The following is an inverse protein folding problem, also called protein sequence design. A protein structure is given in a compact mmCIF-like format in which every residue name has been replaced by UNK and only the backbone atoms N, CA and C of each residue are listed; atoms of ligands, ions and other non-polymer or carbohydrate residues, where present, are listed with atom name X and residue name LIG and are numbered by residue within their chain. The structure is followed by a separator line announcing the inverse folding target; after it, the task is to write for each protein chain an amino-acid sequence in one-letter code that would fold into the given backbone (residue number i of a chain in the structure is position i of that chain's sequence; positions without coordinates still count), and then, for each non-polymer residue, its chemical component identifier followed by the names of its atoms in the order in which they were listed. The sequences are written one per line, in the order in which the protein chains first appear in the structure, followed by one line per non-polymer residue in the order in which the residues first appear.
data_IF_776806780634
#
_entry.id   IF_776806780634
#
_cell.length_a   1.000
_cell.length_b   1.000
_cell.length_c   1.000
_cell.angle_alpha   90.00
_cell.angle_beta   90.00
_cell.angle_gamma   90.00
#
_symmetry.space_group_name_H-M   'P 1'
#
loop_
_entity.id
_entity.type
_entity.pdbx_description
1 polymer ?
#
# COMPACT_ATOMS: atom_id res chain seq x y z
N UNK A 1 -23.47 29.15 28.43
CA UNK A 1 -22.59 28.54 27.91
C UNK A 1 -21.72 27.66 28.74
N UNK A 2 -22.21 26.51 29.18
CA UNK A 2 -21.24 25.33 29.85
C UNK A 2 -20.13 24.29 29.44
N UNK A 3 -19.10 24.72 29.68
CA UNK A 3 -17.83 23.95 29.03
C UNK A 3 -17.86 22.39 29.32
N UNK A 4 -18.24 22.04 28.58
CA UNK A 4 -18.67 19.97 29.06
C UNK A 4 -16.64 19.60 29.29
N UNK A 5 -16.67 18.57 30.01
CA UNK A 5 -14.89 18.22 30.42
C UNK A 5 -14.67 17.80 29.62
N UNK A 6 -13.06 17.92 29.46
CA UNK A 6 -12.16 16.83 28.42
C UNK A 6 -12.76 15.66 28.92
N UNK A 7 -12.60 14.34 27.81
CA UNK A 7 -12.48 13.19 28.25
C UNK A 7 -10.94 12.93 28.50
N UNK A 8 -10.67 12.47 30.08
CA UNK A 8 -9.81 11.61 30.64
C UNK A 8 -9.11 10.40 29.86
N UNK A 9 -7.84 10.91 29.46
CA UNK A 9 -6.82 10.04 28.81
C UNK A 9 -6.74 8.62 29.41
N UNK A 10 -6.80 7.50 28.49
CA UNK A 10 -6.65 6.42 29.22
C UNK A 10 -5.67 5.74 30.26
N UNK A 11 -5.83 5.11 31.35
CA UNK A 11 -5.12 4.25 31.95
C UNK A 11 -3.99 4.03 31.28
N UNK A 12 -2.82 4.34 31.17
CA UNK A 12 -1.41 3.76 31.20
C UNK A 12 -1.17 2.28 31.00
N UNK A 13 -1.33 1.76 29.31
CA UNK A 13 -1.35 0.81 29.05
C UNK A 13 0.18 0.17 29.49
N UNK A 14 0.60 -0.93 29.85
CA UNK A 14 2.07 -1.24 30.13
C UNK A 14 2.45 -1.02 28.30
N UNK A 15 4.12 -0.24 28.31
CA UNK A 15 4.65 -0.90 27.32
C UNK A 15 5.43 -1.46 26.75
N UNK A 16 5.13 -2.03 25.56
CA UNK A 16 5.69 -3.23 24.84
C UNK A 16 7.47 -2.81 24.75
N UNK A 17 8.55 -3.07 25.11
CA UNK A 17 9.71 -2.45 25.02
C UNK A 17 10.28 -3.73 24.10
N UNK A 18 10.99 -3.18 22.90
CA UNK A 18 11.47 -4.02 22.05
C UNK A 18 13.27 -4.02 21.89
N UNK A 19 14.00 -5.28 21.92
CA UNK A 19 15.43 -4.87 22.58
C UNK A 19 16.11 -4.33 21.85
N UNK A 20 16.39 -3.33 21.04
CA UNK A 20 17.39 -3.11 20.24
C UNK A 20 17.40 -1.71 20.01
N UNK A 21 18.58 -1.17 20.86
CA UNK A 21 18.96 0.41 20.94
C UNK A 21 20.53 0.78 21.53
N UNK A 22 20.80 1.55 21.35
CA UNK A 22 22.06 2.73 22.33
C UNK A 22 22.07 2.80 23.62
N UNK A 23 23.48 2.07 23.49
CA UNK A 23 23.82 1.62 25.40
C UNK A 23 23.59 2.97 26.06
N UNK A 24 23.33 4.10 26.00
CA UNK A 24 23.18 5.04 27.45
C UNK A 24 22.35 6.12 26.96
N UNK A 25 21.83 6.83 25.99
CA UNK A 25 20.79 8.19 25.72
C UNK A 25 19.89 7.70 25.00
N UNK A 26 18.74 8.15 25.32
CA UNK A 26 17.21 7.98 24.31
C UNK A 26 17.34 8.78 23.10
N UNK A 27 17.75 8.08 22.15
CA UNK A 27 17.71 8.41 21.11
C UNK A 27 16.73 8.39 20.15
N UNK A 28 15.95 9.94 20.00
CA UNK A 28 14.96 10.13 19.00
C UNK A 28 14.63 9.83 17.64
N UNK A 29 13.97 9.23 17.23
CA UNK A 29 13.48 8.73 15.70
C UNK A 29 11.89 9.37 15.62
N UNK A 30 11.84 10.04 14.42
CA UNK A 30 10.52 10.51 13.88
C UNK A 30 9.95 9.51 12.58
N UNK A 31 8.37 9.28 12.76
CA UNK A 31 7.77 8.69 11.86
C UNK A 31 6.79 9.06 11.65
N UNK A 32 6.54 9.47 10.13
CA UNK A 32 5.68 9.69 9.58
C UNK A 32 4.95 7.89 8.78
N UNK A 33 3.54 7.55 9.25
CA UNK A 33 3.03 6.94 8.84
C UNK A 33 1.82 6.50 8.98
N UNK A 34 0.84 5.83 7.82
CA UNK A 34 -0.97 6.02 8.09
C UNK A 34 -1.29 5.04 9.20
N UNK A 35 -2.38 5.39 9.58
CA UNK A 35 -3.05 4.50 10.78
C UNK A 35 -4.04 3.38 10.27
N UNK A 36 -3.50 2.36 11.22
CA UNK A 36 -4.21 1.16 10.86
C UNK A 36 -4.54 0.61 12.29
N UNK A 37 -4.67 -0.65 12.50
CA UNK A 37 -5.19 -1.60 13.80
C UNK A 37 -3.36 -2.13 13.66
N UNK A 38 -2.38 -2.40 13.03
CA UNK A 38 -1.41 -2.85 12.83
C UNK A 38 -0.21 -1.90 13.35
N UNK A 39 -0.16 -0.54 13.15
CA UNK A 39 0.64 0.81 13.04
C UNK A 39 -0.08 1.29 14.26
N UNK A 40 -1.12 1.27 15.00
CA UNK A 40 -1.65 1.99 16.19
C UNK A 40 -1.02 2.04 17.22
N UNK A 41 -0.58 0.86 17.62
CA UNK A 41 0.87 0.54 19.00
C UNK A 41 2.01 1.04 18.77
N UNK A 42 2.44 1.74 17.23
CA UNK A 42 3.32 2.63 17.19
C UNK A 42 2.62 3.96 17.66
N UNK A 43 1.70 4.46 16.98
CA UNK A 43 0.84 5.99 16.90
C UNK A 43 0.64 6.39 18.32
N UNK A 44 -0.09 5.80 19.38
CA UNK A 44 -0.40 5.95 20.77
C UNK A 44 0.70 5.81 21.52
N UNK A 45 1.65 5.12 21.10
CA UNK A 45 3.31 4.87 22.24
C UNK A 45 3.44 3.35 22.70
N UNK A 46 2.49 2.81 22.64
CA UNK A 46 2.06 1.40 23.40
C UNK A 46 3.49 0.69 22.74
N UNK A 47 3.67 0.63 21.53
CA UNK A 47 4.99 0.07 21.45
C UNK A 47 6.28 0.78 21.05
N UNK A 48 7.02 0.71 22.10
CA UNK A 48 8.41 1.14 22.17
C UNK A 48 9.62 0.08 21.47
N UNK A 49 10.29 0.89 21.40
CA UNK A 49 11.95 0.64 21.02
C UNK A 49 12.72 0.54 22.45
N UNK A 50 13.64 0.19 22.89
CA UNK A 50 14.64 0.09 23.98
C UNK A 50 15.73 0.92 23.64
N UNK A 51 16.16 1.91 24.44
CA UNK A 51 17.00 3.39 24.46
C UNK A 51 16.41 4.18 23.03
N UNK A 52 14.96 4.09 22.43
CA UNK A 52 15.21 4.94 21.66
C UNK A 52 13.36 5.34 21.74
N UNK A 53 13.20 6.64 21.35
CA UNK A 53 11.88 7.62 21.71
C UNK A 53 11.46 7.23 20.26
N UNK A 54 10.32 6.79 19.80
CA UNK A 54 10.08 6.96 18.73
C UNK A 54 8.40 7.84 18.69
N UNK A 55 8.68 8.64 17.79
CA UNK A 55 7.88 10.34 17.93
C UNK A 55 7.19 9.53 16.64
N UNK A 56 5.90 8.71 16.01
CA UNK A 56 5.38 8.37 15.34
C UNK A 56 4.05 9.68 15.32
N UNK A 57 3.50 9.52 13.98
CA UNK A 57 2.27 10.84 13.53
C UNK A 57 1.90 10.01 12.38
N UNK A 58 0.63 10.15 12.35
CA UNK A 58 -0.57 9.63 11.14
C UNK A 58 -0.38 10.91 10.33
N UNK A 59 -0.14 10.15 9.04
CA UNK A 59 -0.11 11.56 7.95
C UNK A 59 -1.27 10.80 6.93
N UNK A 60 -1.83 11.19 6.14
CA UNK A 60 -3.04 10.45 5.59
C UNK A 60 -1.93 10.27 4.25
N UNK A 61 -2.56 8.89 3.49
CA UNK A 61 -2.02 8.01 2.39
C UNK A 61 -1.53 9.35 1.05
N UNK A 62 -1.89 10.05 1.14
CA UNK A 62 -2.46 10.67 -0.30
C UNK A 62 -0.94 11.86 -0.40
N UNK A 63 -0.60 12.22 0.99
CA UNK A 63 0.66 12.95 1.06
C UNK A 63 2.19 12.14 0.67
N UNK A 64 1.81 10.89 0.73
CA UNK A 64 3.22 10.26 1.02
C UNK A 64 3.84 9.52 -0.31
N UNK A 65 2.90 10.49 -1.38
CA UNK A 65 3.11 10.13 -2.72
C UNK A 65 3.36 11.83 -3.85
N UNK A 66 2.80 12.93 -2.83
CA UNK A 66 3.07 13.89 -3.40
C UNK A 66 4.09 14.92 -2.78
N UNK A 67 4.53 14.65 -1.70
CA UNK A 67 5.10 15.45 -0.69
C UNK A 67 6.61 14.81 -0.23
N UNK A 68 7.79 15.54 -0.41
CA UNK A 68 8.60 14.89 0.01
C UNK A 68 8.89 14.88 1.65
N UNK A 69 7.79 14.01 2.22
CA UNK A 69 7.81 13.74 3.82
C UNK A 69 9.02 13.21 4.01
N UNK A 70 9.86 12.48 3.29
CA UNK A 70 10.95 11.84 3.07
C UNK A 70 12.01 12.70 3.95
N UNK A 71 11.86 13.91 3.56
CA UNK A 71 12.75 15.13 3.99
C UNK A 71 12.54 15.19 5.69
N UNK A 72 11.15 15.14 5.88
CA UNK A 72 11.14 15.52 7.19
C UNK A 72 10.78 15.46 8.50
N UNK A 73 11.16 13.46 8.30
CA UNK A 73 10.74 12.49 8.88
C UNK A 73 12.03 11.93 8.92
N UNK A 74 12.56 11.13 10.13
CA UNK A 74 13.62 9.74 9.64
C UNK A 74 13.05 8.86 8.95
N UNK A 75 12.01 8.21 9.29
CA UNK A 75 11.52 7.10 8.28
C UNK A 75 10.26 7.61 8.18
N UNK A 76 9.96 6.99 7.03
CA UNK A 76 8.59 7.30 6.30
C UNK A 76 7.38 6.35 5.71
N UNK A 77 6.08 6.36 5.66
CA UNK A 77 5.78 5.19 4.88
C UNK A 77 6.03 5.75 3.75
N UNK A 78 5.90 5.05 2.11
CA UNK A 78 6.35 5.42 0.76
C UNK A 78 5.36 4.34 0.12
N UNK A 79 4.75 4.81 -1.20
CA UNK A 79 4.44 4.29 -2.11
C UNK A 79 5.40 3.27 -2.39
N UNK A 80 5.30 2.09 -2.94
CA UNK A 80 6.35 1.55 -3.51
C UNK A 80 6.94 1.45 -4.75
N UNK A 81 6.03 2.02 -5.79
CA UNK A 81 6.20 2.36 -7.36
C UNK A 81 7.10 3.69 -7.26
N UNK A 82 6.84 4.48 -6.13
CA UNK A 82 7.32 5.93 -6.30
C UNK A 82 8.62 5.92 -5.17
N UNK A 83 9.02 4.78 -4.39
CA UNK A 83 10.48 4.25 -3.95
C UNK A 83 11.58 3.40 -5.25
N UNK A 84 10.76 2.73 -5.55
CA UNK A 84 11.21 2.05 -6.72
C UNK A 84 12.31 2.69 -7.65
N UNK A 85 11.19 4.12 -8.55
CA UNK A 85 11.29 4.85 -9.16
C UNK A 85 12.94 5.97 -8.66
N UNK A 86 12.77 6.16 -7.38
CA UNK A 86 13.08 7.10 -6.42
C UNK A 86 14.77 6.14 -6.63
N UNK A 87 14.84 5.53 -6.14
CA UNK A 87 16.18 4.04 -6.07
C UNK A 87 16.42 4.11 -7.61
N UNK A 88 15.73 3.71 -8.79
CA UNK A 88 16.39 3.73 -9.59
C UNK A 88 17.03 5.01 -10.88
N UNK A 89 16.58 6.16 -9.61
CA UNK A 89 17.29 7.51 -9.84
C UNK A 89 18.19 7.47 -9.03
N UNK A 90 18.63 7.01 -7.82
CA UNK A 90 19.84 6.97 -7.38
C UNK A 90 19.32 8.43 -5.98
N UNK A 91 18.26 8.29 -5.52
CA UNK A 91 18.00 9.21 -4.41
C UNK A 91 18.49 8.51 -3.10
N UNK A 92 19.06 8.95 -2.41
CA UNK A 92 19.84 8.78 -1.00
C UNK A 92 18.66 8.35 -0.07
N UNK A 93 17.47 7.07 -0.89
CA UNK A 93 16.96 6.54 0.47
C UNK A 93 16.96 5.53 0.18
N UNK A 94 16.78 4.29 1.52
CA UNK A 94 16.75 2.66 1.60
C UNK A 94 15.36 2.69 1.58
N UNK A 95 14.69 1.40 1.70
CA UNK A 95 13.76 1.15 2.39
C UNK A 95 13.88 0.01 3.59
N UNK A 96 13.10 -0.19 3.87
CA UNK A 96 13.13 -0.99 5.23
C UNK A 96 11.88 -2.21 4.41
N UNK A 97 12.17 -3.51 5.47
CA UNK A 97 11.12 -4.48 4.66
C UNK A 97 9.94 -5.00 5.42
N UNK A 98 9.24 -3.13 5.48
CA UNK A 98 7.86 -3.40 6.49
C UNK A 98 7.25 -2.78 5.07
N UNK A 99 6.02 -3.52 5.63
CA UNK A 99 5.09 -3.34 4.70
C UNK A 99 3.91 -3.31 5.16
N UNK A 100 3.55 -1.86 5.52
CA UNK A 100 1.94 -1.29 6.03
C UNK A 100 1.03 -1.54 5.44
N UNK A 101 0.76 -1.32 3.84
CA UNK A 101 -0.44 -1.49 3.19
C UNK A 101 -0.01 -2.30 1.99
N UNK A 102 -1.37 -3.18 2.26
CA UNK A 102 -1.38 -4.33 0.59
C UNK A 102 -2.91 -3.63 0.60
N UNK A 103 -3.40 -4.52 -0.74
CA UNK A 103 -4.46 -4.11 -1.22
C UNK A 103 -4.71 -5.10 -2.40
N UNK A 104 -5.97 -5.64 -2.66
CA UNK A 104 -6.51 -6.53 -3.89
C UNK A 104 -7.11 -5.81 -4.50
N UNK A 105 -6.64 -5.18 -5.06
CA UNK A 105 -6.20 -3.78 -6.50
C UNK A 105 -8.10 -4.81 -7.44
N UNK A 106 -8.03 -5.77 -7.70
CA UNK A 106 -9.31 -6.49 -8.29
C UNK A 106 -10.67 -5.37 -8.13
N UNK A 107 -10.53 -5.10 -6.38
CA UNK A 107 -11.95 -4.64 -5.60
C UNK A 107 -11.62 -3.11 -6.15
N UNK A 108 -10.79 -2.85 -6.74
CA UNK A 108 -10.79 -1.09 -6.92
C UNK A 108 -11.07 -0.87 -8.53
N UNK A 109 -11.36 -1.92 -9.38
CA UNK A 109 -11.81 -2.00 -10.97
C UNK A 109 -13.52 -1.79 -10.77
N UNK A 110 -13.70 -0.12 -11.79
CA UNK A 110 -15.60 -0.46 -11.65
C UNK A 110 -15.83 -0.04 -12.84
N UNK A 111 -17.44 0.00 -12.98
CA UNK A 111 -17.73 -0.17 -14.37
C UNK A 111 -19.39 0.54 -14.24
N UNK A 112 -19.96 1.13 -15.08
CA UNK A 112 -21.35 1.55 -14.93
C UNK A 112 -21.85 -0.31 -14.63
N UNK A 113 -23.21 0.00 -13.88
CA UNK A 113 -24.26 -1.16 -13.63
C UNK A 113 -24.67 -2.27 -14.90
N UNK A 114 -25.37 -0.76 -16.14
CA UNK A 114 -25.87 -1.60 -16.96
C UNK A 114 -24.96 -1.96 -18.38
N UNK A 115 -23.51 -1.94 -17.97
CA UNK A 115 -22.40 -2.54 -18.84
C UNK A 115 -22.34 -3.99 -18.47
N UNK A 116 -21.89 -4.46 -20.07
CA UNK A 116 -22.20 -6.06 -20.03
C UNK A 116 -20.52 -6.78 -19.57
N UNK A 117 -20.13 -6.14 -19.01
CA UNK A 117 -18.23 -6.49 -18.51
C UNK A 117 -18.95 -7.70 -17.91
N UNK A 118 -18.05 -8.80 -17.72
CA UNK A 118 -18.01 -9.58 -16.22
C UNK A 118 -16.47 -9.72 -16.24
N UNK A 119 -15.40 -9.47 -16.98
CA UNK A 119 -14.19 -10.00 -17.25
C UNK A 119 -13.07 -8.52 -17.75
N UNK A 120 -12.09 -8.60 -17.53
CA UNK A 120 -11.27 -7.44 -17.56
C UNK A 120 -10.46 -7.70 -19.57
N UNK A 121 -10.99 -8.65 -19.81
CA UNK A 121 -11.19 -9.07 -21.25
C UNK A 121 -11.59 -8.52 -22.59
N UNK A 122 -12.88 -8.08 -21.15
CA UNK A 122 -13.91 -7.04 -22.39
C UNK A 122 -13.56 -5.40 -22.19
N UNK A 123 -12.55 -5.09 -21.67
CA UNK A 123 -12.01 -4.15 -21.84
C UNK A 123 -10.90 -3.57 -22.78
N UNK A 124 -10.72 -4.50 -23.77
CA UNK A 124 -9.94 -3.85 -24.91
C UNK A 124 -10.23 -3.15 -25.71
N UNK A 125 -9.58 -2.23 -25.80
CA UNK A 125 -10.27 -1.07 -27.06
C UNK A 125 -10.95 -0.07 -26.00
N UNK A 126 -11.62 -0.11 -24.72
CA UNK A 126 -11.85 0.64 -23.20
C UNK A 126 -10.92 1.76 -23.07
N UNK A 127 -11.73 2.95 -22.77
CA UNK A 127 -11.56 3.94 -21.83
C UNK A 127 -11.44 3.48 -20.22
N UNK A 128 -9.92 3.49 -19.97
CA UNK A 128 -9.78 3.62 -18.27
C UNK A 128 -9.00 4.91 -17.30
N UNK A 129 -10.13 5.31 -16.85
CA UNK A 129 -10.09 6.23 -15.74
C UNK A 129 -9.22 5.87 -14.56
N UNK A 130 -8.30 7.10 -14.69
CA UNK A 130 -7.12 6.72 -13.43
C UNK A 130 -6.92 7.78 -12.81
N UNK A 131 -6.48 8.41 -11.71
CA UNK A 131 -6.03 8.97 -11.31
C UNK A 131 -4.62 9.72 -11.28
N UNK A 132 -3.55 9.03 -11.65
CA UNK A 132 -2.23 9.21 -12.12
C UNK A 132 -1.96 7.68 -12.92
N UNK A 133 -1.39 7.41 -14.16
CA UNK A 133 -1.46 6.49 -14.47
C UNK A 133 0.28 5.47 -13.58
N UNK A 134 1.17 6.27 -13.14
CA UNK A 134 2.06 5.53 -12.32
C UNK A 134 1.87 5.09 -10.81
N UNK A 135 0.47 5.44 -10.25
CA UNK A 135 0.30 4.69 -9.29
C UNK A 135 0.73 3.15 -8.85
N UNK A 136 0.77 2.88 -7.67
CA UNK A 136 1.55 1.50 -7.44
C UNK A 136 0.03 0.63 -7.11
N UNK A 137 -0.96 1.05 -7.24
CA UNK A 137 -2.17 0.12 -7.28
C UNK A 137 -2.41 -0.34 -8.82
N UNK A 138 -2.05 0.63 -9.78
CA UNK A 138 -2.32 0.54 -11.25
C UNK A 138 -1.42 -0.05 -11.86
N UNK A 139 0.03 0.16 -11.12
CA UNK A 139 0.87 -0.38 -11.80
C UNK A 139 1.00 -2.51 -11.37
N UNK A 140 0.31 -2.65 -10.38
CA UNK A 140 -0.39 -3.83 -10.13
C UNK A 140 -1.26 -4.31 -11.08
N UNK A 141 -2.32 -3.47 -11.05
CA UNK A 141 -3.49 -3.93 -11.59
C UNK A 141 -3.18 -4.17 -13.17
N UNK A 142 -2.34 -3.69 -14.02
CA UNK A 142 -1.79 -3.75 -15.35
C UNK A 142 -0.98 -5.18 -15.60
N UNK A 143 -0.24 -4.99 -14.76
CA UNK A 143 0.68 -6.40 -14.34
C UNK A 143 -0.06 -7.74 -14.00
N UNK A 144 -1.36 -7.45 -13.61
CA UNK A 144 -2.35 -8.75 -13.41
C UNK A 144 -3.52 -8.72 -14.69
N UNK A 145 -3.63 -7.64 -15.10
CA UNK A 145 -4.30 -7.74 -16.63
C UNK A 145 -3.88 -8.47 -17.10
N UNK A 146 -2.40 -7.90 -17.53
CA UNK A 146 -1.36 -8.75 -18.63
C UNK A 146 -1.35 -10.47 -18.34
N UNK A 147 -0.99 -10.69 -16.99
CA UNK A 147 -0.61 -11.97 -16.75
C UNK A 147 -1.36 -12.85 -16.63
N UNK A 148 -2.28 -12.35 -16.15
CA UNK A 148 -3.94 -13.31 -15.83
C UNK A 148 -4.70 -13.26 -16.75
N UNK A 149 -5.05 -12.30 -17.14
CA UNK A 149 -6.65 -11.85 -18.06
C UNK A 149 -5.96 -11.82 -19.54
N UNK A 150 -4.93 -11.89 -20.42
CA UNK A 150 -4.13 -11.12 -21.14
C UNK A 150 -4.41 -10.15 -22.22
N UNK A 151 -4.79 -9.19 -20.91
CA UNK A 151 -5.20 -7.80 -21.52
C UNK A 151 -4.03 -6.67 -21.29
N UNK A 152 -3.19 -6.42 -22.60
CA UNK A 152 -1.12 -5.51 -21.71
C UNK A 152 -2.25 -4.27 -22.04
N UNK A 153 -1.42 -3.37 -21.40
CA UNK A 153 -1.62 -1.67 -20.99
C UNK A 153 -2.10 -1.04 -22.75
N UNK A 154 -0.93 -1.46 -23.28
CA UNK A 154 -1.58 -0.59 -24.82
C UNK A 154 -2.75 -1.10 -25.81
N UNK A 155 -3.59 -1.91 -25.06
CA UNK A 155 -4.84 -2.81 -25.22
C UNK A 155 -6.04 -1.54 -24.85
N UNK A 156 -5.64 -1.04 -24.28
CA UNK A 156 -6.66 0.30 -23.42
C UNK A 156 -6.30 1.29 -23.33
N UNK A 157 -7.08 2.14 -23.59
CA UNK A 157 -7.09 3.84 -23.67
C UNK A 157 -7.26 4.73 -21.94
N UNK A 158 -5.84 4.95 -21.96
CA UNK A 158 -5.41 5.48 -20.25
C UNK A 158 -5.98 6.95 -20.32
N UNK A 159 -6.88 7.35 -19.19
CA UNK A 159 -7.21 9.09 -18.98
C UNK A 159 -7.00 9.49 -17.59
N UNK A 160 -6.09 9.91 -17.68
CA UNK A 160 -5.70 10.09 -16.50
C UNK A 160 -6.00 11.46 -15.82
N UNK A 161 -6.39 12.34 -14.39
CA UNK A 161 -6.83 13.23 -14.22
C UNK A 161 -5.90 14.23 -13.21
N UNK A 162 -4.88 13.41 -12.72
CA UNK A 162 -4.22 14.59 -12.45
C UNK A 162 -2.32 14.12 -12.54
N UNK A 163 -1.59 15.20 -12.50
CA UNK A 163 -0.30 15.32 -13.70
C UNK A 163 0.58 13.97 -12.71
N UNK A 164 1.44 13.40 -13.54
CA UNK A 164 2.02 12.21 -13.21
C UNK A 164 3.69 12.77 -11.89
N UNK A 165 4.06 13.96 -12.20
CA UNK A 165 4.72 14.69 -10.97
C UNK A 165 6.70 14.35 -11.66
N UNK A 166 7.15 15.11 -11.18
CA UNK A 166 8.33 14.78 -11.73
C UNK A 166 9.09 13.28 -11.76
N UNK A 167 10.28 12.92 -12.72
CA UNK A 167 10.67 11.52 -12.73
C UNK A 167 9.72 10.70 -13.00
N UNK A 168 8.57 10.86 -13.67
CA UNK A 168 8.07 9.63 -14.34
C UNK A 168 7.93 10.04 -16.22
N UNK A 169 8.12 9.23 -16.76
CA UNK A 169 7.92 9.10 -18.48
C UNK A 169 6.87 8.47 -18.46
N UNK A 170 6.11 8.59 -19.16
CA UNK A 170 5.11 7.75 -19.81
C UNK A 170 5.39 6.86 -20.57
N UNK A 171 5.45 5.14 -20.76
CA UNK A 171 5.78 4.37 -21.21
C UNK A 171 5.05 4.84 -23.17
N UNK A 172 5.93 4.45 -23.69
CA UNK A 172 6.32 4.33 -24.99
C UNK A 172 4.88 3.40 -25.60
N UNK A 173 4.02 3.79 -26.74
CA UNK A 173 3.22 2.92 -26.98
C UNK A 173 2.00 2.82 -26.10
N UNK A 174 1.76 3.50 -24.72
CA UNK A 174 0.44 3.05 -24.29
C UNK A 174 0.19 4.70 -24.13
N UNK A 175 -1.52 4.07 -25.04
CA UNK A 175 -2.42 5.88 -25.14
C UNK A 175 -2.82 5.80 -23.68
N UNK A 176 -1.93 7.24 -23.41
CA UNK A 176 -2.47 8.26 -22.18
C UNK A 176 -2.74 9.45 -22.78
N UNK A 177 -4.24 10.17 -21.84
CA UNK A 177 -4.68 11.31 -22.05
C UNK A 177 -4.94 12.05 -20.60
N UNK A 178 -4.11 13.25 -20.63
CA UNK A 178 -4.45 13.54 -19.18
C UNK A 178 -5.70 14.19 -19.30
N UNK A 179 -7.31 14.24 -18.70
CA UNK A 179 -7.58 15.54 -18.57
C UNK A 179 -7.53 16.29 -17.13
N UNK A 180 -6.98 17.26 -16.79
CA UNK A 180 -6.61 17.93 -15.94
C UNK A 180 -7.93 18.20 -14.94
N UNK A 181 -7.86 17.87 -13.66
CA UNK A 181 -8.94 18.15 -12.40
C UNK A 181 -10.20 17.59 -12.83
N UNK A 182 -10.66 16.68 -13.97
CA UNK A 182 -11.53 16.60 -14.06
C UNK A 182 -12.01 14.98 -12.83
N UNK A 183 -13.35 14.97 -13.32
CA UNK A 183 -13.68 13.76 -11.98
C UNK A 183 -14.19 12.82 -12.94
N UNK A 184 -13.27 11.71 -12.25
CA UNK A 184 -13.59 10.39 -12.83
C UNK A 184 -14.63 9.50 -12.78
N UNK A 185 -15.61 9.48 -11.85
CA UNK A 185 -16.84 9.45 -11.67
C UNK A 185 -17.77 9.64 -12.06
N UNK A 186 -18.16 11.18 -12.49
CA UNK A 186 -18.41 11.44 -13.21
C UNK A 186 -18.40 11.04 -14.46
N UNK A 187 -17.14 11.66 -15.48
CA UNK A 187 -16.52 10.91 -16.60
C UNK A 187 -17.40 9.56 -16.95
N UNK A 188 -17.07 8.50 -15.58
CA UNK A 188 -17.61 6.77 -15.79
C UNK A 188 -19.21 7.00 -16.30
N UNK A 189 -20.07 8.07 -15.30
CA UNK A 189 -21.51 8.04 -15.57
C UNK A 189 -21.98 8.86 -17.14
N UNK A 190 -21.16 10.18 -17.13
CA UNK A 190 -21.07 10.40 -18.69
C UNK A 190 -21.26 9.26 -19.52
N UNK A 191 -20.33 8.12 -19.81
CA UNK A 191 -19.66 7.43 -20.74
C UNK A 191 -18.51 7.75 -21.94
N UNK A 192 -18.13 9.04 -20.52
CA UNK A 192 -16.25 9.36 -21.41
C UNK A 192 -15.87 8.67 -21.24
N UNK A 193 -15.47 7.72 -20.13
CA UNK A 193 -14.36 6.64 -19.92
C UNK A 193 -15.49 5.44 -19.42
N UNK A 194 -14.69 3.93 -20.00
CA UNK A 194 -15.71 2.78 -19.71
C UNK A 194 -15.68 2.20 -18.46
N UNK A 195 -14.32 2.36 -17.63
CA UNK A 195 -13.94 1.80 -16.48
C UNK A 195 -13.17 2.61 -15.55
N UNK A 196 -13.18 2.46 -14.79
CA UNK A 196 -12.82 2.97 -12.88
C UNK A 196 -12.06 2.72 -12.42
N UNK A 197 -10.12 2.97 -12.22
CA UNK A 197 -9.64 2.21 -11.25
C UNK A 197 -9.01 3.81 -10.45
N UNK A 198 -9.26 2.83 -8.96
CA UNK A 198 -8.90 3.99 -7.80
C UNK A 198 -8.19 3.33 -7.29
N UNK A 199 -7.04 4.45 -6.25
CA UNK A 199 -6.77 3.60 -5.22
C UNK A 199 -7.41 3.66 -3.92
N UNK A 200 -8.64 3.19 -4.07
CA UNK A 200 -9.57 3.18 -2.88
C UNK A 200 -11.16 3.50 -3.17
N UNK A 201 -11.91 2.80 -2.61
CA UNK A 201 -13.46 2.53 -2.83
C UNK A 201 -14.06 3.57 -3.59
N UNK A 202 -14.76 3.81 -4.47
CA UNK A 202 -15.44 4.82 -5.22
C UNK A 202 -16.53 5.49 -3.96
N UNK A 203 -16.33 6.88 -4.30
CA UNK A 203 -17.41 7.45 -3.52
C UNK A 203 -18.96 7.06 -3.67
N UNK A 204 -19.76 6.79 -4.70
CA UNK A 204 -20.52 6.42 -4.97
C UNK A 204 -20.74 4.76 -5.27
N UNK A 205 -20.05 4.11 -5.13
CA UNK A 205 -20.45 2.61 -4.98
C UNK A 205 -19.91 2.46 -3.27
N UNK A 206 -20.07 3.69 -2.82
CA UNK A 206 -19.83 3.16 -0.94
C UNK A 206 -21.42 3.75 -0.59
N UNK A 207 -21.40 5.14 -1.72
CA UNK A 207 -22.38 5.46 -1.21
C UNK A 207 -23.95 4.35 -1.55
N UNK A 208 -23.42 3.35 -2.00
CA UNK A 208 -24.93 2.85 -2.77
C UNK A 208 -25.57 2.69 -3.80
N UNK A 209 -25.04 3.99 -4.84
CA UNK A 209 -25.35 4.76 -6.24
C UNK A 209 -25.78 2.89 -7.31
N UNK A 210 -26.38 2.87 -7.18
CA UNK A 210 -27.07 1.77 -8.40
C UNK A 210 -26.51 1.67 -9.61
N UNK A 211 -26.09 2.74 -10.46
CA UNK A 211 -25.69 2.83 -11.85
C UNK A 211 -23.89 2.28 -11.86
N UNK A 212 -23.25 2.46 -10.61
CA UNK A 212 -21.66 1.93 -10.94
C UNK A 212 -22.02 0.55 -9.61
N UNK A 213 -20.72 -0.14 -10.56
CA UNK A 213 -20.93 -1.47 -9.69
C UNK A 213 -19.04 -1.98 -9.76
N UNK A 214 -18.43 -2.65 -9.24
CA UNK A 214 -17.54 -3.76 -9.33
C UNK A 214 -17.52 -4.22 -10.53
N UNK A 215 -15.85 -4.23 -11.32
CA UNK A 215 -16.31 -4.70 -12.80
C UNK A 215 -16.73 -6.61 -12.13
N UNK A 216 -15.63 -7.35 -11.58
CA UNK A 216 -15.86 -8.27 -11.24
C UNK A 216 -17.31 -8.46 -10.62
N UNK A 217 -18.40 -9.66 -10.76
CA UNK A 217 -19.08 -9.70 -10.42
C UNK A 217 -18.96 -10.61 -9.37
N UNK A 218 -18.62 -11.89 -9.00
CA UNK A 218 -17.97 -11.90 -8.08
C UNK A 218 -16.55 -11.80 -7.79
N UNK A 219 -16.47 -10.60 -6.68
CA UNK A 219 -15.04 -9.97 -6.53
C UNK A 219 -14.13 -10.57 -6.05
N UNK A 220 -14.50 -11.46 -4.74
CA UNK A 220 -14.21 -11.87 -3.61
C UNK A 220 -13.76 -13.33 -3.99
N UNK A 221 -14.72 -14.33 -5.21
CA UNK A 221 -14.18 -14.71 -5.69
C UNK A 221 -12.98 -15.24 -6.62
N UNK A 222 -12.72 -14.14 -7.40
CA UNK A 222 -12.06 -13.64 -8.29
C UNK A 222 -10.20 -13.34 -7.59
N UNK A 223 -10.57 -12.54 -6.70
CA UNK A 223 -9.28 -12.04 -5.60
C UNK A 223 -8.86 -13.82 -4.61
N UNK A 224 -9.60 -14.90 -4.91
CA UNK A 224 -9.28 -16.39 -4.18
C UNK A 224 -8.53 -17.02 -4.99
N UNK A 225 -9.35 -17.07 -6.46
CA UNK A 225 -8.82 -17.54 -7.59
C UNK A 225 -7.21 -17.12 -8.18
N UNK A 226 -6.97 -16.04 -7.95
CA UNK A 226 -5.97 -15.24 -8.17
C UNK A 226 -5.01 -15.38 -7.01
N UNK A 227 -5.03 -15.39 -5.56
CA UNK A 227 -3.87 -15.71 -4.48
C UNK A 227 -3.80 -16.89 -4.79
N UNK A 228 -4.63 -18.27 -5.60
CA UNK A 228 -4.58 -19.50 -5.09
C UNK A 228 -3.36 -19.67 -6.54
N UNK A 229 -3.95 -19.14 -7.31
CA UNK A 229 -2.66 -19.59 -8.70
C UNK A 229 -1.36 -18.32 -8.29
N UNK A 230 -1.29 -17.58 -7.78
CA UNK A 230 -0.12 -16.47 -7.38
C UNK A 230 0.39 -17.05 -6.18
N UNK A 231 0.11 -16.53 -5.40
CA UNK A 231 0.08 -16.51 -3.76
C UNK A 231 0.71 -15.20 -3.65
N UNK A 232 0.00 -13.76 -4.64
CA UNK A 232 0.68 -13.07 -4.34
C UNK A 232 -0.64 -12.08 -3.73
N UNK A 233 -0.58 -11.01 -2.67
CA UNK A 233 -1.31 -10.05 -2.20
C UNK A 233 -0.13 -9.05 -2.03
N UNK A 234 -0.87 -8.07 -3.09
CA UNK A 234 -0.20 -6.99 -3.72
C UNK A 234 0.25 -5.98 -2.75
N UNK A 235 1.87 -5.96 -2.30
CA UNK A 235 2.07 -4.70 -1.63
C UNK A 235 1.97 -3.80 -2.45
N UNK A 236 1.56 -2.23 -1.44
CA UNK A 236 1.17 -1.16 -1.95
C UNK A 236 1.94 -0.20 -1.84
N UNK A 237 2.55 -0.12 -0.28
CA UNK A 237 3.64 0.67 0.03
C UNK A 237 4.60 -0.16 1.28
N UNK A 238 6.03 1.25 1.17
CA UNK A 238 6.93 0.48 2.09
C UNK A 238 7.54 1.06 3.31
N UNK A 239 8.48 1.20 4.19
CA UNK A 239 8.82 2.22 4.74
C UNK A 239 10.09 2.52 3.97
N UNK A 240 10.50 3.90 4.16
CA UNK A 240 11.85 4.28 3.48
C UNK A 240 12.47 5.50 4.70
N UNK A 241 13.79 5.44 4.86
CA UNK A 241 14.31 6.45 5.54
C UNK A 241 15.62 6.97 5.02
N UNK A 242 16.30 7.85 5.11
CA UNK A 242 17.45 8.65 4.20
C UNK A 242 18.70 7.69 4.76
N UNK A 243 19.23 7.83 3.69
CA UNK A 243 20.75 6.52 3.46
C UNK A 243 21.78 7.02 4.32
N UNK A 244 22.12 8.90 4.73
CA UNK A 244 22.62 9.29 5.50
C UNK A 244 22.25 8.87 6.90
N UNK A 245 21.23 9.15 6.90
CA UNK A 245 20.93 8.72 8.54
C UNK A 245 21.21 7.21 9.03
N UNK A 246 20.63 6.75 7.98
CA UNK A 246 21.10 4.83 7.59
C UNK A 246 22.41 4.84 8.34
N UNK A 247 23.12 5.12 7.54
CA UNK A 247 24.71 5.10 7.61
C UNK A 247 24.99 5.34 8.86
N UNK A 248 24.63 6.92 9.56
CA UNK A 248 25.14 7.68 10.43
C UNK A 248 24.56 6.26 11.69
N UNK A 249 23.51 5.81 12.02
CA UNK A 249 22.59 5.61 12.98
C UNK A 249 21.86 3.84 12.00
N UNK A 250 23.11 3.06 12.15
CA UNK A 250 22.65 1.78 11.69
C UNK A 250 21.70 1.04 12.25
N UNK A 251 21.41 0.98 13.20
CA UNK A 251 20.90 0.24 14.53
C UNK A 251 19.37 0.76 14.43
N UNK A 252 18.91 1.70 13.56
CA UNK A 252 17.94 2.55 13.54
C UNK A 252 16.46 1.43 12.60
N UNK A 253 17.41 1.14 11.71
CA UNK A 253 16.62 0.10 10.44
C UNK A 253 16.12 -0.91 11.01
N UNK A 254 16.61 -1.56 12.31
CA UNK A 254 16.51 -3.29 12.57
C UNK A 254 15.84 -3.03 13.69
N UNK A 255 15.55 -1.80 14.39
CA UNK A 255 14.71 -1.57 15.65
C UNK A 255 13.39 -1.00 15.11
N UNK A 256 13.44 -0.10 14.10
CA UNK A 256 11.98 0.06 13.27
C UNK A 256 11.68 -1.19 12.77
N UNK A 257 12.26 -2.00 11.98
CA UNK A 257 11.72 -3.75 11.69
C UNK A 257 10.97 -4.18 13.42
N UNK A 258 11.50 -4.36 14.17
CA UNK A 258 10.97 -5.22 15.33
C UNK A 258 9.79 -4.42 15.89
N UNK A 259 10.17 -2.43 16.25
CA UNK A 259 8.87 -2.20 16.41
C UNK A 259 7.32 -2.76 15.78
N UNK A 260 7.72 -2.53 14.29
CA UNK A 260 6.29 -2.74 13.61
C UNK A 260 5.88 -4.03 14.20
N UNK A 261 6.81 -4.84 13.80
CA UNK A 261 6.63 -6.51 13.98
C UNK A 261 5.86 -7.27 15.11
N UNK A 262 6.18 -5.99 16.51
CA UNK A 262 5.62 -6.08 17.85
C UNK A 262 4.29 -5.29 17.92
N UNK A 263 4.09 -4.23 17.12
CA UNK A 263 2.85 -3.89 16.82
C UNK A 263 1.59 -4.52 15.99
N UNK A 264 2.43 -5.07 14.99
CA UNK A 264 1.56 -6.12 13.88
C UNK A 264 0.92 -7.45 14.89
N UNK A 265 2.08 -7.44 16.07
CA UNK A 265 1.59 -8.88 16.79
C UNK A 265 0.61 -8.52 17.52
N UNK A 266 0.96 -7.58 18.22
CA UNK A 266 -0.30 -6.83 18.90
C UNK A 266 -1.54 -6.96 18.59
N UNK A 267 -1.64 -6.22 16.85
CA UNK A 267 -3.26 -5.90 16.58
C UNK A 267 -3.53 -7.73 16.25
N UNK A 268 -2.79 -8.81 15.44
CA UNK A 268 -2.85 -10.15 15.61
C UNK A 268 -3.78 -10.60 16.99
N UNK A 269 -3.25 -10.21 18.03
CA UNK A 269 -3.58 -10.84 18.86
C UNK A 269 -4.60 -10.12 19.69
N UNK A 270 -5.64 -9.23 18.90
CA UNK A 270 -6.54 -8.34 19.28
C UNK A 270 -7.73 -8.95 18.22
N UNK A 271 -7.09 -9.14 17.09
CA UNK A 271 -8.06 -9.50 16.22
C UNK A 271 -8.64 -11.13 15.79
N UNK A 272 -7.55 -11.52 16.87
CA UNK A 272 -8.07 -13.06 16.65
C UNK A 272 -9.28 -13.44 17.17
N UNK A 273 -9.48 -12.57 18.65
CA UNK A 273 -11.12 -12.92 19.24
C UNK A 273 -11.97 -12.11 18.48
N UNK A 274 -12.37 -12.89 18.05
CA UNK A 274 -14.21 -11.93 17.36
C UNK A 274 -15.04 -11.35 18.06
N UNK A 275 -14.68 -11.33 19.43
CA UNK A 275 -15.62 -11.29 20.41
C UNK A 275 -15.01 -9.75 20.59
N UNK A 276 -14.52 -9.13 20.44
CA UNK A 276 -13.38 -7.74 20.57
C UNK A 276 -13.82 -6.95 18.79
N UNK A 277 -14.28 -7.30 17.90
CA UNK A 277 -14.56 -7.11 16.86
C UNK A 277 -16.04 -6.64 17.09
N UNK A 278 -16.38 -5.11 16.44
CA UNK A 278 -17.39 -4.68 15.71
C UNK A 278 -17.96 -5.42 14.47
N UNK A 279 -17.34 -6.37 13.93
CA UNK A 279 -17.85 -6.80 12.77
C UNK A 279 -18.83 -8.14 13.03
N UNK A 280 -20.12 -8.28 12.92
CA UNK A 280 -21.01 -8.78 12.90
C UNK A 280 -21.28 -10.30 12.42
N UNK A 281 -20.26 -10.73 11.63
CA UNK A 281 -19.98 -11.66 11.04
C UNK A 281 -18.19 -11.88 11.52
N UNK A 282 -17.64 -11.30 12.23
CA UNK A 282 -15.82 -11.78 12.63
C UNK A 282 -15.61 -13.18 12.48
N UNK A 283 -16.28 -13.91 13.50
CA UNK A 283 -16.28 -15.24 13.52
C UNK A 283 -15.59 -16.01 11.91
N UNK A 284 -16.68 -16.15 11.56
CA UNK A 284 -16.70 -16.80 9.61
C UNK A 284 -15.55 -16.15 8.72
N UNK A 285 -15.11 -14.61 8.93
CA UNK A 285 -14.32 -13.79 8.30
C UNK A 285 -12.82 -14.09 8.95
N UNK A 286 -12.74 -14.22 9.97
CA UNK A 286 -11.49 -14.65 10.23
C UNK A 286 -10.93 -16.59 9.95
N UNK A 287 -11.98 -17.34 9.83
CA UNK A 287 -11.68 -18.99 9.80
C UNK A 287 -11.91 -18.55 8.08
N UNK A 288 -12.58 -17.86 7.16
CA UNK A 288 -12.24 -18.33 6.01
C UNK A 288 -10.84 -17.22 5.46
N UNK A 289 -10.30 -16.30 6.50
CA UNK A 289 -9.18 -15.67 5.84
C UNK A 289 -8.00 -16.78 6.09
N UNK A 290 -8.08 -17.39 7.44
CA UNK A 290 -7.06 -18.47 7.92
C UNK A 290 -7.15 -19.23 6.76
N UNK A 291 -8.49 -19.97 6.31
CA UNK A 291 -8.01 -20.77 5.48
C UNK A 291 -7.26 -20.84 3.97
N UNK A 292 -7.76 -19.29 3.53
CA UNK A 292 -7.33 -19.11 2.20
C UNK A 292 -6.21 -18.15 1.83
N UNK A 293 -5.63 -17.69 3.30
CA UNK A 293 -4.36 -16.47 3.37
C UNK A 293 -3.41 -17.20 4.12
N UNK A 294 -3.57 -18.38 4.87
CA UNK A 294 -3.07 -18.49 6.54
C UNK A 294 -2.79 -17.43 7.53
N UNK A 295 -2.43 -17.96 8.87
CA UNK A 295 -2.03 -16.86 10.09
C UNK A 295 -2.21 -15.64 9.61
N UNK A 296 -0.75 -15.27 8.87
CA UNK A 296 -0.63 -13.86 8.97
C UNK A 296 -0.35 -13.72 7.50
N UNK A 297 -1.58 -13.10 6.78
CA UNK A 297 -0.94 -12.45 5.41
C UNK A 297 -0.53 -10.83 5.62
N UNK A 298 -0.12 -10.44 6.70
CA UNK A 298 0.60 -9.38 6.40
C UNK A 298 2.19 -9.21 7.20
N UNK A 299 2.71 -10.73 6.53
CA UNK A 299 3.80 -10.81 7.02
C UNK A 299 5.04 -9.71 6.47
N UNK A 300 6.26 -9.30 7.26
CA UNK A 300 7.11 -8.32 7.48
C UNK A 300 8.38 -8.95 6.58
N UNK A 301 9.38 -8.76 6.23
CA UNK A 301 10.56 -8.94 5.61
C UNK A 301 11.06 -9.34 4.31
N UNK A 302 12.09 -9.68 3.69
CA UNK A 302 12.00 -9.51 2.47
C UNK A 302 12.11 -10.98 2.03
N UNK A 303 12.73 -12.02 2.63
CA UNK A 303 12.45 -13.33 2.72
C UNK A 303 10.73 -13.66 2.16
N UNK A 304 10.05 -13.74 3.28
CA UNK A 304 8.85 -14.20 3.39
C UNK A 304 7.75 -13.40 2.13
N UNK A 305 7.89 -12.60 1.34
CA UNK A 305 7.59 -11.59 0.30
C UNK A 305 8.84 -11.70 -0.72
N UNK A 306 9.58 -12.19 -0.66
CA UNK A 306 10.53 -12.23 -2.28
C UNK A 306 9.78 -12.77 -3.45
N UNK A 307 8.47 -13.80 -3.44
CA UNK A 307 8.09 -13.40 -4.66
C UNK A 307 7.16 -12.14 -5.29
N UNK A 308 6.03 -11.89 -4.02
CA UNK A 308 5.69 -11.00 -4.80
C UNK A 308 6.53 -9.51 -4.95
N UNK A 309 8.11 -9.34 -4.06
CA UNK A 309 8.34 -8.43 -3.99
C UNK A 309 9.28 -8.44 -5.63
N UNK A 310 9.71 -9.43 -6.30
CA UNK A 310 10.17 -10.02 -7.38
C UNK A 310 9.28 -9.66 -8.61
N UNK A 311 8.23 -10.02 -8.57
CA UNK A 311 6.95 -9.81 -9.20
C UNK A 311 6.81 -8.20 -9.39
N UNK A 312 6.69 -7.28 -8.58
CA UNK A 312 6.54 -5.93 -8.77
C UNK A 312 7.57 -5.68 -9.04
N UNK A 313 8.60 -5.80 -8.92
CA UNK A 313 9.81 -5.23 -9.74
C UNK A 313 10.08 -5.27 -11.24
N UNK A 314 9.50 -6.76 -11.31
CA UNK A 314 9.24 -7.19 -12.60
C UNK A 314 8.30 -6.40 -13.73
N UNK A 315 7.15 -6.08 -13.09
CA UNK A 315 6.35 -4.94 -13.65
C UNK A 315 6.64 -3.76 -13.43
N UNK A 316 6.92 -3.45 -12.74
CA UNK A 316 7.57 -1.99 -12.83
C UNK A 316 8.61 -1.87 -14.01
N UNK A 317 9.83 -2.31 -13.81
CA UNK A 317 10.70 -2.62 -14.94
C UNK A 317 9.61 -2.46 -16.82
N UNK A 318 8.67 -3.78 -16.73
CA UNK A 318 8.14 -4.11 -17.99
C UNK A 318 7.37 -2.58 -18.57
N UNK A 319 6.67 -2.17 -17.40
CA UNK A 319 6.01 -1.25 -17.59
C UNK A 319 6.70 0.60 -17.46
N UNK A 320 7.89 0.48 -18.06
CA UNK A 320 8.91 1.45 -17.62
C UNK A 320 8.90 2.06 -16.74
N UNK A 321 9.03 1.78 -15.33
CA UNK A 321 9.16 2.93 -14.52
C UNK A 321 10.39 2.66 -14.28
N UNK A 322 11.44 1.49 -14.31
CA UNK A 322 12.85 1.54 -13.74
C UNK A 322 13.54 1.11 -15.14
N UNK A 323 14.70 1.10 -15.41
CA UNK A 323 15.47 0.68 -16.64
C UNK A 323 15.94 -0.56 -16.49
N UNK A 324 16.33 -0.61 -15.37
CA UNK A 324 16.92 -1.89 -14.63
C UNK A 324 16.02 -2.43 -13.67
N UNK A 325 16.11 -4.04 -13.68
CA UNK A 325 15.40 -5.04 -12.61
C UNK A 325 16.50 -4.98 -11.77
N UNK A 326 16.84 -4.24 -10.14
CA UNK A 326 17.65 -4.06 -9.23
C UNK A 326 17.24 -5.78 -8.65
N UNK A 327 18.26 -6.20 -7.86
CA UNK A 327 18.08 -7.49 -6.81
C UNK A 327 17.69 -6.55 -5.37
N UNK A 328 16.71 -7.46 -5.21
CA UNK A 328 16.08 -7.13 -3.50
C UNK A 328 16.96 -6.80 -2.78
N UNK A 329 18.21 -7.22 -2.52
CA UNK A 329 19.30 -6.70 -1.44
C UNK A 329 19.78 -5.39 -1.66
N UNK A 330 19.79 -5.06 -3.16
CA UNK A 330 19.72 -3.72 -3.18
C UNK A 330 18.61 -2.49 -2.83
N UNK A 331 17.59 -2.99 -2.69
CA UNK A 331 16.16 -2.02 -2.10
C UNK A 331 16.26 -1.90 -1.07
N UNK A 332 16.75 -2.68 0.17
CA UNK A 332 16.70 -2.53 1.17
C UNK A 332 17.33 -2.72 2.32
N UNK A 333 17.75 -2.12 3.28
CA UNK A 333 18.68 -1.89 4.14
C UNK A 333 19.22 -3.07 4.27
N UNK A 334 20.91 -2.92 4.27
CA UNK A 334 21.17 -4.43 4.50
C UNK A 334 21.23 -5.44 5.62
N UNK A 335 21.38 -4.70 6.65
CA UNK A 335 20.96 -5.12 7.80
C UNK A 335 19.92 -5.40 8.43
N UNK A 336 18.74 -5.15 8.11
CA UNK A 336 17.61 -5.90 7.61
C UNK A 336 17.00 -6.80 7.09
N UNK A 337 17.90 -6.73 6.12
CA UNK A 337 17.67 -8.40 5.09
C UNK A 337 17.07 -10.11 5.59
N UNK A 338 17.42 -10.43 6.92
CA UNK A 338 17.31 -11.02 7.41
C UNK A 338 16.32 -11.51 8.38
N UNK A 339 15.89 -10.22 9.00
CA UNK A 339 14.81 -10.03 9.44
C UNK A 339 13.36 -10.26 9.57
#
# INVERSE_FOLDING_TARGET
MSMQPTPELPSKREQTLVGIGPSNEEERLTLAIGESDRTRALLDGTVQTKGIKLSARNEELGEFCTTPIYELYDATEMSLSWYVMAHGRGEPLVALPIFPLRMWVHAFLFCRSEDSYTSPADLRGKRIGVPRYRLTVNLWMRGILQEYYGVRPEELVWITTQDEGAGFSLPSGVPVTLRHGEDLEKMLLNREIDALLLPKPSNLFQAGDPRIRRLFPDCLGEIHKYFSASKIFPITHTVVMGRDLWTKKPWAAPALVEAFKTAQAESNRFNSDFRRLSIVEAMFVLERQRAIFGLDPWIQGVEPNRHVLETFVRYAHQQGYIEHQPKLEQLFAENTLDL
#
